data_IF_963618427725
#
_entry.id   IF_963618427725
#
_cell.length_a   1.000
_cell.length_b   1.000
_cell.length_c   1.000
_cell.angle_alpha   90.00
_cell.angle_beta   90.00
_cell.angle_gamma   90.00
#
_symmetry.space_group_name_H-M   'P 1'
#
loop_
_entity.id
_entity.type
_entity.pdbx_description
1 polymer ?
#
# COMPACT_ATOMS: atom_id res chain seq x y z
N UNK A 1 43.01 -43.55 50.68
CA UNK A 1 43.62 -41.89 50.06
C UNK A 1 42.42 -42.02 49.54
N UNK A 2 41.10 -40.96 50.04
CA UNK A 2 40.23 -40.40 48.71
C UNK A 2 40.47 -39.12 48.30
N UNK A 3 40.52 -39.29 46.85
CA UNK A 3 40.45 -37.74 46.37
C UNK A 3 39.23 -37.48 45.88
N UNK A 4 38.34 -36.39 46.73
CA UNK A 4 37.01 -36.10 45.89
C UNK A 4 37.65 -34.74 45.10
N UNK A 5 36.94 -35.09 44.30
CA UNK A 5 36.74 -34.08 43.05
C UNK A 5 35.22 -32.81 42.98
N UNK A 6 35.74 -31.81 43.19
CA UNK A 6 34.71 -30.89 43.55
C UNK A 6 34.05 -30.05 41.71
N UNK A 7 33.12 -31.12 41.43
CA UNK A 7 32.49 -30.41 39.80
C UNK A 7 32.10 -28.39 40.24
N UNK A 8 32.27 -27.65 39.83
CA UNK A 8 32.60 -26.31 39.31
C UNK A 8 30.86 -26.66 38.20
N UNK A 9 29.81 -26.30 38.97
CA UNK A 9 28.90 -26.03 37.56
C UNK A 9 28.52 -24.67 37.16
N UNK A 10 28.77 -24.73 36.19
CA UNK A 10 28.35 -23.09 35.13
C UNK A 10 27.25 -22.85 35.14
N UNK A 11 26.72 -21.62 35.69
CA UNK A 11 25.53 -21.69 35.33
C UNK A 11 25.50 -20.90 34.68
N UNK A 12 25.06 -21.08 33.68
CA UNK A 12 24.98 -19.63 31.91
C UNK A 12 23.18 -19.26 32.46
N UNK A 13 23.31 -18.21 32.90
CA UNK A 13 22.19 -17.16 32.65
C UNK A 13 21.96 -16.46 31.49
N UNK A 14 21.19 -16.99 30.26
CA UNK A 14 20.81 -16.88 29.01
C UNK A 14 20.06 -15.81 29.55
N UNK A 15 20.38 -14.34 29.18
CA UNK A 15 19.51 -13.25 29.33
C UNK A 15 18.98 -13.37 27.93
N UNK A 16 17.39 -13.46 27.97
CA UNK A 16 16.85 -13.51 27.04
C UNK A 16 16.65 -11.96 27.30
N UNK A 17 16.81 -10.56 26.18
CA UNK A 17 16.50 -9.29 25.85
C UNK A 17 15.59 -9.83 24.84
N UNK A 18 14.29 -10.26 25.93
CA UNK A 18 13.23 -9.12 25.33
C UNK A 18 12.48 -8.16 25.43
N UNK A 19 13.27 -7.02 24.54
CA UNK A 19 12.74 -5.73 25.18
C UNK A 19 10.92 -5.91 24.70
N UNK A 20 10.55 -6.12 25.82
CA UNK A 20 8.85 -6.00 25.82
C UNK A 20 8.58 -4.54 25.12
N UNK A 21 8.18 -4.23 23.84
CA UNK A 21 7.64 -2.95 23.78
C UNK A 21 6.00 -2.99 24.76
N UNK A 22 6.15 -1.54 25.27
CA UNK A 22 5.20 -1.49 26.20
C UNK A 22 3.82 -1.54 24.95
N UNK A 23 3.24 -2.29 25.05
CA UNK A 23 1.72 -2.16 24.06
C UNK A 23 0.67 -1.57 24.51
N UNK A 24 1.27 -0.35 25.49
CA UNK A 24 -0.23 0.30 26.11
C UNK A 24 -0.63 1.61 25.13
N UNK A 25 0.25 1.33 23.89
CA UNK A 25 -0.25 2.31 22.72
C UNK A 25 -1.31 2.37 22.19
N UNK A 26 -2.53 2.87 22.33
CA UNK A 26 -3.92 3.28 21.94
C UNK A 26 -3.58 2.95 20.20
N UNK A 27 -4.21 2.11 19.01
CA UNK A 27 -3.70 2.60 17.80
C UNK A 27 -4.13 3.85 17.25
N UNK A 28 -3.31 4.80 16.77
CA UNK A 28 -3.48 5.80 15.75
C UNK A 28 -5.15 5.98 15.02
N UNK A 29 -5.70 5.04 14.76
CA UNK A 29 -7.13 5.52 14.36
C UNK A 29 -7.77 4.60 15.28
N UNK A 30 -9.42 5.32 15.55
CA UNK A 30 -9.97 4.56 16.42
C UNK A 30 -10.85 4.02 15.43
N UNK A 31 -10.91 2.60 15.16
CA UNK A 31 -11.65 2.17 13.83
C UNK A 31 -13.44 1.36 14.48
N UNK A 32 -14.11 1.77 13.49
CA UNK A 32 -15.19 0.66 13.59
C UNK A 32 -15.50 -0.10 12.12
N UNK A 33 -15.66 -1.49 12.21
CA UNK A 33 -15.91 -1.70 11.14
C UNK A 33 -17.23 -1.79 10.32
N UNK A 34 -17.32 -1.47 9.31
CA UNK A 34 -18.12 -1.20 8.55
C UNK A 34 -18.71 -2.73 7.85
N UNK A 35 -17.73 -3.10 6.91
CA UNK A 35 -17.86 -4.80 6.41
C UNK A 35 -16.70 -4.61 5.12
N UNK A 36 -17.54 -6.10 4.66
CA UNK A 36 -16.81 -6.22 3.10
C UNK A 36 -17.95 -5.61 2.03
N UNK A 37 -17.46 -4.26 1.64
CA UNK A 37 -18.20 -3.42 0.58
C UNK A 37 -18.14 -3.48 -0.50
N UNK A 38 -17.25 -4.54 -1.13
CA UNK A 38 -17.01 -4.96 -2.94
C UNK A 38 -16.58 -6.33 -3.18
N UNK A 39 -17.34 -6.81 -3.70
CA UNK A 39 -17.02 -8.14 -3.56
C UNK A 39 -17.76 -9.03 -5.26
N UNK A 40 -16.86 -9.58 -5.84
CA UNK A 40 -17.40 -9.76 -7.07
C UNK A 40 -17.08 -11.41 -7.52
N UNK A 41 -17.67 -12.03 -8.32
CA UNK A 41 -17.91 -13.53 -7.85
C UNK A 41 -17.23 -13.68 -9.82
N UNK A 42 -15.95 -14.99 -9.51
CA UNK A 42 -14.83 -14.96 -10.41
C UNK A 42 -13.90 -13.99 -10.49
N UNK A 43 -13.80 -13.17 -9.14
CA UNK A 43 -12.10 -12.22 -8.87
C UNK A 43 -12.01 -12.41 -7.88
N UNK A 44 -10.55 -11.63 -7.94
CA UNK A 44 -9.92 -11.18 -6.49
C UNK A 44 -10.19 -9.52 -6.74
N UNK A 45 -10.26 -8.82 -5.62
CA UNK A 45 -10.50 -7.67 -5.63
C UNK A 45 -8.90 -7.06 -4.59
N UNK A 46 -8.69 -6.12 -5.38
CA UNK A 46 -7.39 -5.54 -4.53
C UNK A 46 -7.28 -4.03 -4.88
N UNK A 47 -6.94 -3.72 -3.72
CA UNK A 47 -6.40 -1.89 -3.97
C UNK A 47 -7.34 -1.00 -4.35
N UNK A 48 -8.34 -0.80 -3.54
CA UNK A 48 -9.27 0.25 -3.46
C UNK A 48 -8.82 1.19 -3.44
N UNK A 49 -8.86 2.56 -3.59
CA UNK A 49 -8.69 3.90 -3.79
C UNK A 49 -10.04 4.78 -3.96
N UNK A 50 -10.75 4.89 -2.87
CA UNK A 50 -11.82 5.59 -2.50
C UNK A 50 -11.88 7.46 -2.70
N UNK A 51 -12.69 7.94 -3.73
CA UNK A 51 -13.11 9.05 -3.89
C UNK A 51 -14.45 9.76 -3.73
N UNK A 52 -14.75 10.77 -3.15
CA UNK A 52 -15.87 12.15 -3.28
C UNK A 52 -16.11 12.11 -4.83
N UNK A 53 -17.38 12.15 -5.28
CA UNK A 53 -17.88 12.20 -7.00
C UNK A 53 -18.61 13.61 -6.86
N UNK A 54 -18.43 14.24 -7.80
CA UNK A 54 -19.25 15.70 -7.85
C UNK A 54 -20.95 15.37 -7.91
N UNK A 55 -20.78 14.02 -8.13
CA UNK A 55 -22.49 13.33 -8.14
C UNK A 55 -22.70 12.99 -6.49
N UNK A 56 -21.82 13.44 -5.48
CA UNK A 56 -22.23 12.94 -4.55
C UNK A 56 -21.82 12.02 -3.63
N UNK A 57 -21.33 10.79 -4.51
CA UNK A 57 -21.58 9.10 -4.23
C UNK A 57 -19.87 9.09 -3.78
N UNK A 58 -19.59 7.88 -3.25
CA UNK A 58 -18.19 7.08 -3.36
C UNK A 58 -17.60 6.33 -4.52
N UNK A 59 -16.73 6.89 -5.31
CA UNK A 59 -16.50 6.30 -6.33
C UNK A 59 -15.22 5.75 -5.88
N UNK A 60 -14.57 4.60 -6.24
CA UNK A 60 -13.74 3.32 -5.67
C UNK A 60 -12.80 3.00 -7.00
N UNK A 61 -11.71 3.27 -6.91
CA UNK A 61 -11.30 2.83 -7.78
C UNK A 61 -10.19 1.38 -7.88
N UNK A 62 -10.46 0.33 -8.10
CA UNK A 62 -9.66 -0.99 -7.36
C UNK A 62 -9.16 -1.86 -8.87
N UNK A 63 -8.06 -2.64 -8.25
CA UNK A 63 -7.70 -3.95 -8.93
C UNK A 63 -8.60 -5.12 -9.19
N UNK A 64 -8.62 -5.86 -10.56
CA UNK A 64 -9.38 -6.86 -10.15
C UNK A 64 -8.38 -7.85 -11.03
N UNK A 65 -8.78 -9.29 -11.30
CA UNK A 65 -7.74 -10.48 -11.79
C UNK A 65 -8.93 -11.46 -11.37
N UNK A 66 -8.92 -12.48 -12.65
CA UNK A 66 -9.67 -13.47 -12.52
C UNK A 66 -8.98 -14.44 -11.49
N UNK A 67 -10.09 -15.34 -10.61
CA UNK A 67 -9.73 -16.46 -9.61
C UNK A 67 -9.03 -17.23 -10.19
N UNK A 68 -8.81 -17.96 -11.33
CA UNK A 68 -8.33 -18.76 -11.76
C UNK A 68 -7.04 -18.68 -11.66
N UNK A 69 -6.35 -17.72 -11.73
CA UNK A 69 -4.89 -17.23 -11.54
C UNK A 69 -4.64 -17.33 -10.23
N UNK A 70 -5.27 -17.29 -9.18
CA UNK A 70 -4.92 -17.70 -7.71
C UNK A 70 -4.33 -15.80 -7.32
N UNK A 71 -4.55 -16.09 -6.66
CA UNK A 71 -3.49 -14.57 -4.98
C UNK A 71 -2.59 -14.25 -6.46
N UNK A 72 -1.77 -14.29 -6.96
CA UNK A 72 -0.50 -14.73 -7.49
C UNK A 72 -0.99 -13.55 -9.11
N UNK A 73 -2.20 -13.72 -9.56
CA UNK A 73 -2.40 -12.96 -10.44
C UNK A 73 -2.51 -12.16 -10.74
N UNK A 74 -2.10 -10.95 -9.89
CA UNK A 74 -2.00 -9.68 -9.96
C UNK A 74 -1.16 -9.31 -10.95
N UNK A 75 0.02 -10.01 -11.12
CA UNK A 75 1.38 -9.62 -11.76
C UNK A 75 1.11 -9.80 -13.06
N UNK A 76 -0.13 -10.34 -13.87
CA UNK A 76 0.04 -11.22 -14.89
C UNK A 76 -1.95 -11.28 -15.38
N UNK A 77 -2.49 -9.77 -15.72
CA UNK A 77 -4.30 -9.70 -15.92
C UNK A 77 -4.56 -8.87 -15.00
N UNK A 78 -3.91 -8.30 -13.80
CA UNK A 78 -4.86 -7.05 -13.13
C UNK A 78 -5.30 -6.34 -14.16
N UNK A 79 -6.48 -5.38 -13.71
CA UNK A 79 -6.95 -4.68 -14.10
C UNK A 79 -7.60 -3.72 -13.44
N UNK A 80 -7.53 -2.07 -13.84
CA UNK A 80 -8.19 -0.80 -12.68
C UNK A 80 -9.57 -1.03 -13.33
N UNK A 81 -10.54 -1.12 -12.84
CA UNK A 81 -12.03 -1.23 -12.50
C UNK A 81 -12.63 0.18 -11.60
N UNK A 82 -13.56 0.63 -11.71
CA UNK A 82 -14.34 1.74 -11.31
C UNK A 82 -15.82 0.91 -10.65
N UNK A 83 -16.06 1.56 -9.30
CA UNK A 83 -17.11 0.97 -8.50
C UNK A 83 -17.73 1.97 -8.39
N UNK A 84 -19.19 2.19 -7.30
CA UNK A 84 -19.81 3.67 -6.81
C UNK A 84 -20.78 3.12 -5.80
N UNK A 85 -21.00 3.79 -4.76
CA UNK A 85 -21.99 3.82 -3.64
C UNK A 85 -22.09 5.02 -3.33
N UNK A 86 -23.51 4.98 -2.86
CA UNK A 86 -24.08 6.47 -2.29
C UNK A 86 -23.26 6.94 -1.42
N UNK A 87 -23.09 6.14 -0.28
CA UNK A 87 -22.19 5.75 0.47
C UNK A 87 -21.12 5.54 1.43
N UNK A 88 -20.22 5.39 1.88
CA UNK A 88 -19.15 3.78 2.20
C UNK A 88 -19.58 3.25 3.08
N UNK A 89 -21.03 3.08 3.41
CA UNK A 89 -21.81 2.77 4.44
C UNK A 89 -22.43 1.11 3.03
N UNK A 90 -22.51 1.50 2.41
CA UNK A 90 -23.33 0.26 1.21
C UNK A 90 -22.51 -0.52 0.63
N UNK A 91 -23.01 -1.33 0.21
CA UNK A 91 -21.58 -2.52 -1.02
C UNK A 91 -21.73 -1.61 -2.25
N UNK A 92 -20.36 -1.50 -2.66
CA UNK A 92 -20.02 -0.80 -4.18
C UNK A 92 -20.51 -2.09 -5.55
N UNK A 93 -21.02 -1.01 -6.23
CA UNK A 93 -21.20 -1.26 -7.15
C UNK A 93 -20.07 -1.40 -8.62
N UNK A 94 -19.91 -2.82 -9.06
CA UNK A 94 -18.73 -2.24 -10.65
C UNK A 94 -19.47 -1.46 -11.48
N UNK A 95 -18.91 -0.79 -12.46
CA UNK A 95 -19.24 -0.08 -13.07
C UNK A 95 -18.60 0.01 -14.45
N UNK A 96 -17.12 0.09 -14.59
CA UNK A 96 -16.55 -0.31 -15.77
C UNK A 96 -15.24 -0.54 -15.44
N UNK A 97 -14.09 -1.04 -16.75
CA UNK A 97 -12.24 -1.34 -16.53
C UNK A 97 -12.58 -0.05 -17.22
N UNK A 98 -11.78 0.87 -16.56
CA UNK A 98 -10.84 1.84 -16.91
C UNK A 98 -9.47 1.88 -17.38
N UNK A 99 -8.36 0.90 -16.88
CA UNK A 99 -7.38 0.58 -17.31
C UNK A 99 -7.17 -0.99 -17.75
N UNK A 100 -7.18 -1.74 -18.72
CA UNK A 100 -6.63 -3.03 -18.70
C UNK A 100 -5.23 -2.86 -19.15
N UNK A 101 -4.60 -4.26 -19.17
CA UNK A 101 -2.97 -4.20 -20.15
C UNK A 101 -2.93 -4.27 -21.75
N UNK A 102 -2.22 -3.11 -22.11
CA UNK A 102 -2.06 -3.05 -23.18
C UNK A 102 -1.62 -3.71 -24.48
N UNK A 103 -1.25 -5.06 -23.88
CA UNK A 103 -0.71 -6.02 -23.93
C UNK A 103 0.92 -5.50 -25.69
N UNK A 104 1.48 -6.32 -26.10
CA UNK A 104 2.20 -5.46 -27.05
C UNK A 104 3.42 -5.52 -26.19
N UNK A 105 3.95 -4.36 -27.11
CA UNK A 105 5.54 -3.85 -26.50
C UNK A 105 5.56 -2.60 -25.00
N UNK A 106 4.10 -2.22 -25.07
CA UNK A 106 3.96 -1.54 -23.82
C UNK A 106 4.47 -1.53 -22.33
N UNK A 107 4.92 -0.67 -21.75
CA UNK A 107 5.15 -1.00 -20.30
C UNK A 107 4.29 -1.67 -19.12
N UNK A 108 3.03 -1.35 -19.39
CA UNK A 108 2.03 -1.93 -19.31
C UNK A 108 0.90 -3.49 -19.56
N UNK A 109 1.89 -3.74 -20.48
CA UNK A 109 1.29 -4.68 -21.36
C UNK A 109 0.69 -5.93 -20.71
N UNK A 110 0.86 -6.26 -19.36
CA UNK A 110 0.26 -7.32 -18.69
C UNK A 110 -0.32 -7.38 -17.90
N UNK A 111 -0.32 -6.11 -17.04
CA UNK A 111 -0.66 -5.52 -15.76
C UNK A 111 -1.29 -4.01 -15.74
N UNK A 112 -2.09 -3.74 -15.24
CA UNK A 112 -2.69 -2.62 -14.31
C UNK A 112 -2.75 -2.63 -13.06
N UNK A 113 -2.49 -2.07 -12.03
CA UNK A 113 -2.76 -2.40 -11.05
C UNK A 113 -2.24 -1.50 -9.62
N UNK A 114 -2.76 -1.29 -8.33
CA UNK A 114 -1.95 -0.45 -7.65
C UNK A 114 -2.58 1.14 -7.78
N UNK A 115 -4.11 1.03 -8.37
CA UNK A 115 -4.68 2.34 -8.24
C UNK A 115 -4.97 3.62 -7.13
N UNK A 116 -3.93 5.16 -7.30
CA UNK A 116 -4.76 5.83 -6.51
C UNK A 116 -4.84 7.09 -6.96
N UNK A 117 -5.97 7.07 -6.80
CA UNK A 117 -7.32 7.98 -7.45
C UNK A 117 -6.62 9.74 -6.77
N UNK A 118 -6.38 10.56 -7.51
CA UNK A 118 -6.50 11.80 -7.09
C UNK A 118 -7.02 13.07 -7.63
N UNK A 119 -7.67 13.88 -7.06
CA UNK A 119 -8.26 15.44 -7.92
C UNK A 119 -7.55 16.72 -7.33
N UNK A 120 -6.63 17.36 -8.46
CA UNK A 120 -6.30 18.22 -8.10
C UNK A 120 -6.87 19.44 -9.53
N UNK A 121 -7.29 20.84 -8.83
CA UNK A 121 -7.96 21.48 -9.36
C UNK A 121 -9.55 20.58 -10.63
N UNK A 122 -9.73 20.91 -11.64
CA UNK A 122 -10.55 20.27 -12.10
C UNK A 122 -10.28 19.07 -13.45
N UNK A 123 -8.75 18.58 -12.61
CA UNK A 123 -8.47 17.02 -13.40
C UNK A 123 -8.47 16.34 -12.51
N UNK A 124 -8.74 14.61 -12.90
CA UNK A 124 -8.49 13.56 -12.31
C UNK A 124 -7.37 12.49 -12.56
N UNK A 125 -6.46 12.42 -11.88
CA UNK A 125 -4.98 11.75 -11.60
C UNK A 125 -5.24 10.59 -11.17
N UNK A 126 -4.91 9.45 -12.08
CA UNK A 126 -4.95 7.84 -11.76
C UNK A 126 -3.55 7.32 -12.03
N UNK A 127 -2.79 7.55 -10.63
CA UNK A 127 -1.35 6.98 -10.33
C UNK A 127 -1.92 5.34 -10.56
N UNK A 128 -1.04 4.74 -11.01
CA UNK A 128 -0.97 3.21 -10.78
C UNK A 128 0.16 2.49 -11.37
N UNK A 129 0.15 1.35 -11.22
CA UNK A 129 1.54 0.19 -11.29
C UNK A 129 1.16 -0.21 -12.69
N UNK A 130 2.06 -0.49 -13.80
CA UNK A 130 2.36 -1.53 -14.45
C UNK A 130 3.33 -2.15 -14.90
N UNK A 131 3.29 -3.21 -15.00
CA UNK A 131 4.45 -4.23 -16.26
C UNK A 131 4.13 -5.35 -17.33
N UNK A 132 5.25 -5.17 -18.15
CA UNK A 132 5.72 -5.29 -19.65
C UNK A 132 5.32 -6.75 -19.55
N UNK A 133 5.82 -7.87 -18.67
CA UNK A 133 6.13 -9.04 -18.81
C UNK A 133 5.64 -9.92 -17.64
N UNK A 134 4.80 -9.48 -16.79
CA UNK A 134 4.25 -9.82 -15.31
C UNK A 134 6.03 -9.92 -14.32
N UNK A 135 6.94 -9.82 -14.43
CA UNK A 135 8.28 -9.98 -13.41
C UNK A 135 8.44 -8.84 -12.87
N UNK A 136 8.71 -8.56 -11.56
CA UNK A 136 8.71 -7.52 -10.14
C UNK A 136 9.52 -6.68 -10.95
N UNK A 137 10.54 -6.58 -11.54
CA UNK A 137 11.75 -5.83 -12.31
C UNK A 137 11.24 -4.74 -13.33
N UNK A 138 10.12 -4.92 -14.25
CA UNK A 138 9.65 -4.46 -14.85
C UNK A 138 8.54 -3.58 -14.56
N UNK A 139 8.27 -3.51 -13.13
CA UNK A 139 7.51 -2.79 -12.41
C UNK A 139 7.08 -0.95 -12.76
N UNK A 140 6.44 -0.35 -13.34
CA UNK A 140 6.75 1.24 -13.43
C UNK A 140 5.41 1.77 -13.19
N UNK A 141 5.71 2.83 -12.25
CA UNK A 141 4.48 4.14 -11.88
C UNK A 141 4.51 4.69 -13.16
N UNK A 142 2.95 4.46 -13.55
CA UNK A 142 2.25 5.14 -14.42
C UNK A 142 0.96 6.45 -14.45
N UNK A 143 0.65 6.70 -14.98
CA UNK A 143 -0.70 7.86 -14.69
C UNK A 143 -1.54 7.66 -16.15
N UNK A 144 -2.94 7.93 -15.28
CA UNK A 144 -3.72 8.10 -16.27
C UNK A 144 -4.35 9.39 -16.27
N UNK A 145 -5.25 10.24 -16.79
CA UNK A 145 -5.31 11.34 -16.66
C UNK A 145 -7.25 11.40 -16.83
N UNK A 146 -8.62 11.67 -16.68
CA UNK A 146 -9.73 12.08 -17.01
C UNK A 146 -10.15 13.84 -16.04
N UNK A 147 -11.01 14.17 -17.25
CA UNK A 147 -12.07 15.25 -16.79
C UNK A 147 -13.28 15.06 -15.77
N UNK A 148 -13.17 13.53 -15.65
CA UNK A 148 -14.48 12.70 -15.12
C UNK A 148 -14.43 11.35 -15.16
N UNK A 149 -14.76 11.16 -13.73
CA UNK A 149 -14.58 9.72 -13.07
C UNK A 149 -14.71 8.74 -13.75
N UNK A 150 -16.11 8.99 -14.99
CA UNK A 150 -16.92 7.95 -15.66
C UNK A 150 -16.16 8.06 -17.32
N UNK A 151 -15.23 9.09 -17.45
CA UNK A 151 -15.19 9.74 -18.94
C UNK A 151 -14.35 8.94 -18.91
N UNK A 152 -13.55 9.17 -20.69
CA UNK A 152 -12.53 9.15 -20.94
C UNK A 152 -11.56 8.61 -20.04
N UNK A 153 -10.25 7.75 -19.82
CA UNK A 153 -9.25 7.97 -19.31
C UNK A 153 -7.57 7.82 -20.64
N UNK A 154 -6.99 9.11 -20.42
CA UNK A 154 -6.03 9.06 -21.07
C UNK A 154 -4.38 8.95 -20.88
N UNK A 155 -3.69 8.09 -21.22
CA UNK A 155 -2.94 7.00 -20.47
C UNK A 155 -1.54 7.59 -21.47
N UNK A 156 -0.49 8.24 -21.18
CA UNK A 156 0.66 7.58 -21.88
C UNK A 156 1.15 6.87 -22.28
N UNK A 157 2.15 6.54 -23.31
CA UNK A 157 2.86 5.39 -23.80
C UNK A 157 4.15 5.33 -22.77
N UNK A 158 4.39 6.16 -21.94
CA UNK A 158 5.67 6.57 -21.41
C UNK A 158 5.51 5.95 -20.18
N UNK A 159 5.62 5.33 -18.80
CA UNK A 159 5.63 5.31 -17.82
C UNK A 159 6.39 6.38 -16.62
N UNK A 160 5.54 6.90 -15.65
CA UNK A 160 5.69 8.14 -15.08
C UNK A 160 6.84 8.71 -14.53
N UNK A 161 7.55 7.42 -13.64
CA UNK A 161 8.40 7.23 -13.05
C UNK A 161 9.30 6.05 -13.48
N UNK A 162 10.90 6.38 -13.92
CA UNK A 162 11.87 5.17 -13.96
C UNK A 162 12.22 4.54 -12.74
N UNK A 163 13.32 3.59 -12.94
CA UNK A 163 13.85 2.92 -11.37
C UNK A 163 15.30 3.78 -11.78
N UNK A 164 15.81 3.79 -10.75
CA UNK A 164 17.30 4.24 -10.66
C UNK A 164 18.49 3.86 -11.15
N UNK A 165 19.51 3.91 -11.57
CA UNK A 165 20.81 3.86 -12.12
C UNK A 165 20.95 1.94 -11.78
N UNK A 166 21.79 1.14 -12.55
CA UNK A 166 21.79 -0.27 -12.04
C UNK A 166 22.67 0.37 -10.94
N UNK A 167 22.92 -0.68 -9.76
CA UNK A 167 23.31 -0.91 -8.44
C UNK A 167 22.82 0.17 -7.55
N UNK A 168 21.96 1.16 -7.50
CA UNK A 168 21.26 1.84 -7.21
C UNK A 168 20.02 1.35 -5.93
N UNK A 169 19.60 2.39 -5.15
CA UNK A 169 19.17 0.93 -4.00
C UNK A 169 17.39 1.21 -4.21
N UNK A 170 17.18 1.56 -5.94
CA UNK A 170 15.54 1.35 -6.44
C UNK A 170 15.67 1.10 -7.97
N UNK A 171 17.18 0.31 -8.55
CA UNK A 171 17.00 -0.21 -9.87
C UNK A 171 16.20 -1.25 -10.51
N UNK A 172 15.35 -1.68 -9.15
CA UNK A 172 14.65 -2.64 -9.82
C UNK A 172 13.11 -2.56 -10.27
N UNK A 173 12.85 -1.56 -9.80
CA UNK A 173 11.42 -1.04 -10.11
C UNK A 173 11.02 0.24 -9.65
N UNK A 174 9.86 0.63 -10.16
CA UNK A 174 9.04 1.92 -9.60
C UNK A 174 7.72 1.44 -8.98
N UNK A 175 7.20 1.21 -7.93
CA UNK A 175 5.69 0.91 -7.57
C UNK A 175 5.01 1.30 -6.35
N UNK A 176 4.00 1.24 -6.02
CA UNK A 176 2.90 1.68 -4.86
C UNK A 176 3.28 2.87 -4.65
N UNK A 177 2.30 3.89 -5.81
CA UNK A 177 3.03 5.30 -5.71
C UNK A 177 1.82 5.48 -4.49
N UNK A 178 2.14 6.76 -3.67
CA UNK A 178 1.56 7.65 -3.22
C UNK A 178 1.37 9.20 -3.50
N UNK A 179 0.83 10.01 -3.35
CA UNK A 179 1.35 11.69 -4.27
C UNK A 179 0.53 12.46 -3.04
N UNK A 180 0.98 13.48 -3.09
CA UNK A 180 0.55 14.91 -2.47
C UNK A 180 1.01 16.31 -2.57
N UNK A 181 0.46 17.33 -1.83
CA UNK A 181 0.79 18.67 -2.89
C UNK A 181 1.67 19.08 -1.69
N UNK A 182 2.95 18.96 -1.91
CA UNK A 182 3.65 19.49 -0.85
C UNK A 182 3.49 20.83 -0.14
N UNK A 183 4.03 21.43 0.54
CA UNK A 183 3.75 22.60 1.25
C UNK A 183 4.76 23.40 0.72
N UNK A 184 6.42 23.32 -0.13
CA UNK A 184 6.68 24.23 -0.99
C UNK A 184 6.08 24.22 -2.23
N UNK A 185 4.85 24.02 -2.89
CA UNK A 185 3.70 24.19 -3.83
C UNK A 185 4.23 22.94 -5.02
N UNK A 186 4.95 22.25 -4.67
CA UNK A 186 5.10 20.85 -5.49
C UNK A 186 4.77 19.82 -5.63
N UNK A 187 4.49 19.39 -6.62
CA UNK A 187 3.91 17.74 -6.31
C UNK A 187 4.65 16.17 -5.61
N UNK A 188 4.60 16.21 -4.96
CA UNK A 188 5.15 15.12 -4.15
C UNK A 188 4.95 13.35 -4.14
N UNK A 189 5.42 12.83 -5.13
CA UNK A 189 5.50 11.15 -5.08
C UNK A 189 6.23 10.40 -4.45
N UNK A 190 6.05 9.70 -3.95
CA UNK A 190 6.24 8.68 -3.03
C UNK A 190 6.28 7.31 -3.60
N UNK A 191 7.25 6.64 -4.15
CA UNK A 191 7.40 5.38 -4.73
C UNK A 191 8.13 4.01 -3.92
N UNK A 192 7.62 3.16 -3.73
CA UNK A 192 8.53 2.01 -3.34
C UNK A 192 9.35 1.25 -3.80
N UNK A 193 10.67 0.80 -3.80
CA UNK A 193 11.92 -0.09 -4.36
C UNK A 193 12.68 -0.74 -3.72
N UNK A 194 12.96 -1.04 -4.34
CA UNK A 194 14.63 -2.09 -3.81
C UNK A 194 15.26 -2.19 -4.63
N UNK A 195 16.55 -2.90 -4.40
CA UNK A 195 17.69 -3.07 -5.24
C UNK A 195 17.77 -4.51 -5.90
N UNK A 196 17.61 -4.81 -7.33
CA UNK A 196 18.07 -5.77 -7.66
C UNK A 196 18.93 -7.00 -7.00
N UNK A 197 20.22 -7.00 -7.41
CA UNK A 197 21.05 -7.73 -6.02
C UNK A 197 20.71 -8.09 -4.89
N UNK A 198 20.26 -7.33 -4.00
CA UNK A 198 19.62 -7.71 -2.54
C UNK A 198 18.67 -8.48 -2.95
N UNK A 199 17.56 -8.06 -3.88
CA UNK A 199 16.11 -9.26 -4.36
C UNK A 199 16.73 -10.38 -4.72
N UNK A 200 18.00 -10.42 -5.66
CA UNK A 200 18.19 -12.09 -6.07
C UNK A 200 19.23 -12.92 -5.81
N UNK A 201 19.83 -12.37 -4.38
CA UNK A 201 20.77 -12.68 -3.74
C UNK A 201 19.92 -13.03 -2.41
N UNK A 202 19.19 -12.58 -1.89
CA UNK A 202 18.38 -12.41 -0.47
C UNK A 202 17.44 -14.06 -0.16
N UNK A 203 17.15 -14.40 0.73
CA UNK A 203 16.74 -15.70 0.92
C UNK A 203 15.66 -15.36 2.10
N UNK A 204 14.34 -15.96 1.48
CA UNK A 204 13.57 -15.70 2.76
C UNK A 204 12.44 -14.46 3.11
N UNK A 205 12.64 -13.70 4.01
CA UNK A 205 11.74 -12.24 4.40
C UNK A 205 12.74 -11.15 4.30
N UNK A 206 13.81 -11.41 4.16
CA UNK A 206 14.81 -10.34 3.77
C UNK A 206 14.53 -9.85 2.57
N UNK A 207 14.33 -10.94 1.38
CA UNK A 207 14.31 -11.02 -0.05
C UNK A 207 13.56 -9.71 -0.43
N UNK A 208 14.26 -8.59 -1.05
CA UNK A 208 13.26 -7.55 -1.86
C UNK A 208 13.38 -6.14 -0.30
N UNK A 209 14.35 -5.95 0.24
CA UNK A 209 14.63 -4.90 0.97
C UNK A 209 13.66 -3.72 0.40
N UNK A 210 12.37 -3.61 0.63
CA UNK A 210 11.83 -2.25 0.83
C UNK A 210 11.48 -1.17 1.16
N UNK A 211 12.34 -0.12 0.15
CA UNK A 211 12.44 1.53 0.81
C UNK A 211 11.41 1.35 -0.04
N UNK A 212 10.95 3.31 0.42
CA UNK A 212 10.30 4.58 -0.18
C UNK A 212 11.23 5.78 -0.33
N UNK A 213 11.12 5.62 -1.70
CA UNK A 213 11.74 7.31 -2.36
C UNK A 213 10.62 8.23 -2.63
N UNK A 214 11.54 9.66 -2.75
CA UNK A 214 10.95 11.06 -3.03
C UNK A 214 11.13 11.52 -4.53
N UNK A 215 9.99 11.39 -5.46
CA UNK A 215 10.44 12.59 -6.70
C UNK A 215 9.54 13.65 -6.37
N UNK A 216 9.70 14.46 -6.71
CA UNK A 216 9.12 16.26 -6.76
C UNK A 216 8.85 16.57 -8.29
N UNK A 217 7.92 17.11 -8.15
CA UNK A 217 7.63 18.25 -9.28
C UNK A 217 6.76 19.22 -9.76
N UNK A 218 6.81 20.02 -10.39
CA UNK A 218 6.17 21.26 -10.35
C UNK A 218 4.96 21.33 -10.67
N UNK A 219 4.31 19.91 -11.81
CA UNK A 219 3.00 19.35 -12.58
C UNK A 219 2.94 18.26 -11.69
N UNK A 220 1.51 17.60 -11.53
CA UNK A 220 1.18 16.27 -11.41
C UNK A 220 1.30 15.37 -12.35
N UNK A 221 1.24 15.82 -13.44
CA UNK A 221 2.08 15.35 -15.34
C UNK A 221 3.34 14.72 -15.05
N UNK A 222 4.12 15.51 -14.34
CA UNK A 222 5.58 15.08 -14.29
C UNK A 222 6.40 16.57 -14.97
N UNK A 223 7.67 16.46 -15.37
CA UNK A 223 8.40 15.41 -15.28
C UNK A 223 8.63 15.49 -13.41
N UNK A 224 8.87 14.26 -12.82
CA UNK A 224 9.20 14.28 -11.60
C UNK A 224 10.34 13.92 -11.62
N UNK A 225 11.57 14.79 -10.65
CA UNK A 225 12.99 14.31 -10.30
C UNK A 225 13.28 13.68 -9.07
N UNK A 226 13.67 12.67 -8.55
CA UNK A 226 14.03 12.19 -7.17
C UNK A 226 14.97 12.60 -6.69
N UNK A 227 14.44 12.96 -5.45
CA UNK A 227 15.28 13.62 -4.20
C UNK A 227 16.69 13.26 -4.49
N UNK A 228 17.58 13.91 -3.84
CA UNK A 228 19.24 13.12 -3.34
C UNK A 228 19.48 12.58 -2.38
N UNK A 229 17.91 13.16 -1.40
CA UNK A 229 17.92 12.32 -0.04
C UNK A 229 17.46 10.71 -0.05
N UNK A 230 17.06 10.74 -0.69
CA UNK A 230 16.87 9.39 -1.10
C UNK A 230 17.60 7.85 -1.01
N UNK A 231 16.90 6.90 -0.24
CA UNK A 231 15.46 6.75 0.07
C UNK A 231 15.48 7.33 1.71
N UNK A 232 14.15 7.85 1.54
CA UNK A 232 13.40 8.91 2.36
C UNK A 232 12.75 7.96 3.50
N UNK A 233 12.59 6.37 3.61
CA UNK A 233 12.41 5.92 4.24
C UNK A 233 13.06 4.52 4.19
N UNK A 234 13.88 3.78 5.10
CA UNK A 234 14.46 2.34 4.98
C UNK A 234 14.50 2.20 6.47
N UNK A 235 14.39 0.94 6.39
CA UNK A 235 14.66 0.12 8.06
C UNK A 235 14.97 -1.05 7.86
N UNK A 236 16.01 -0.88 7.02
CA UNK A 236 17.41 -2.28 6.52
C UNK A 236 17.81 -2.13 7.57
N UNK A 237 18.66 -1.27 8.49
CA UNK A 237 19.27 -1.64 9.60
C UNK A 237 18.53 -1.61 10.63
N UNK A 238 17.65 -2.12 10.58
CA UNK A 238 16.52 -2.89 11.86
C UNK A 238 16.93 -4.06 12.35
N UNK A 239 16.51 -4.50 13.33
CA UNK A 239 16.53 -6.21 13.52
C UNK A 239 15.07 -6.69 12.88
N UNK A 240 15.48 -8.03 12.34
CA UNK A 240 13.88 -8.41 11.82
C UNK A 240 13.47 -8.23 10.23
N UNK A 241 14.35 -7.28 9.43
CA UNK A 241 14.42 -7.15 8.04
C UNK A 241 12.95 -6.45 8.18
N UNK A 242 12.91 -5.11 9.05
CA UNK A 242 12.11 -4.41 8.76
C UNK A 242 11.68 -3.77 7.81
N UNK A 243 10.38 -3.46 7.12
CA UNK A 243 10.03 -2.72 6.16
C UNK A 243 9.28 -2.69 6.41
N UNK A 244 7.75 -1.55 5.05
CA UNK A 244 6.61 -1.06 5.07
C UNK A 244 6.39 -1.35 3.37
N UNK A 245 5.16 -1.33 3.12
CA UNK A 245 4.45 -0.96 1.98
C UNK A 245 3.30 -0.34 2.02
N UNK A 246 2.76 -0.31 1.19
CA UNK A 246 1.39 0.12 0.56
C UNK A 246 0.98 1.83 0.99
N UNK A 247 1.73 2.40 0.70
CA UNK A 247 1.45 3.65 1.75
C UNK A 247 0.75 4.63 0.99
N UNK A 248 -0.58 4.88 2.27
CA UNK A 248 -1.00 6.54 1.67
C UNK A 248 -0.69 7.68 2.34
N UNK A 249 -1.05 8.72 1.62
CA UNK A 249 -0.26 10.12 2.35
C UNK A 249 -1.89 11.39 2.39
N UNK A 250 -1.50 11.79 3.25
CA UNK A 250 -2.38 12.81 3.49
C UNK A 250 -1.70 14.09 4.11
N UNK A 251 -1.91 15.60 3.96
CA UNK A 251 -1.75 16.65 4.64
C UNK A 251 -3.05 17.24 5.03
N UNK A 252 -2.53 17.01 6.70
CA UNK A 252 -3.60 17.58 7.83
C UNK A 252 -3.03 18.97 8.36
N UNK A 253 -2.89 19.96 8.51
CA UNK A 253 -2.65 21.31 9.27
C UNK A 253 -1.09 21.58 8.73
N UNK A 254 -0.54 21.40 7.46
CA UNK A 254 0.59 21.18 7.33
C UNK A 254 1.83 20.66 7.65
N UNK A 255 1.48 19.34 8.12
CA UNK A 255 1.72 18.07 8.31
C UNK A 255 1.29 17.02 7.92
N UNK A 256 2.46 16.32 7.45
CA UNK A 256 2.01 14.82 6.29
C UNK A 256 2.55 13.67 7.28
N UNK A 257 0.72 12.95 6.99
CA UNK A 257 1.05 12.16 7.39
C UNK A 257 0.72 10.65 6.74
N UNK A 258 1.20 9.76 7.23
CA UNK A 258 1.79 8.48 5.84
C UNK A 258 0.92 7.55 7.00
N UNK A 259 0.03 6.57 5.80
CA UNK A 259 -0.67 5.10 6.97
C UNK A 259 -0.20 4.17 5.92
N UNK A 260 0.63 3.24 6.24
CA UNK A 260 1.20 1.97 5.73
C UNK A 260 1.03 0.55 6.10
N UNK A 261 1.38 -0.52 5.32
CA UNK A 261 1.40 -1.68 5.94
C UNK A 261 2.36 -1.90 6.35
N UNK A 262 2.47 -2.85 7.96
CA UNK A 262 3.56 -3.60 8.21
C UNK A 262 4.25 -4.60 7.67
N UNK A 263 5.52 -4.42 7.37
CA UNK A 263 5.96 -5.65 6.84
C UNK A 263 7.18 -5.94 7.67
N UNK A 264 7.38 -5.94 9.23
CA UNK A 264 7.78 -6.74 10.17
C UNK A 264 8.82 -5.56 11.33
N UNK A 265 8.02 -4.18 11.23
CA UNK A 265 8.41 -3.17 12.19
C UNK A 265 8.23 -3.89 13.73
N UNK A 266 6.77 -3.79 13.81
CA UNK A 266 5.92 -4.58 15.13
C UNK A 266 5.58 -6.24 14.41
N UNK A 267 4.93 -6.20 13.28
CA UNK A 267 4.48 -7.70 13.11
C UNK A 267 4.24 -7.62 11.26
N UNK A 268 3.73 -8.59 10.77
CA UNK A 268 3.10 -8.45 9.34
C UNK A 268 1.90 -8.51 9.92
N UNK A 269 1.15 -7.40 10.06
CA UNK A 269 -0.43 -7.83 10.50
C UNK A 269 -0.98 -6.06 10.50
N UNK A 270 0.17 -5.24 11.34
CA UNK A 270 -0.74 -4.15 11.49
C UNK A 270 -0.48 -2.97 10.25
N UNK A 271 -1.02 -2.03 10.26
CA UNK A 271 -0.38 -0.86 9.86
C UNK A 271 0.32 -0.13 10.56
N UNK A 272 1.20 0.92 9.62
CA UNK A 272 1.82 2.15 10.91
C UNK A 272 1.15 3.38 10.20
N UNK A 273 1.89 3.93 10.83
CA UNK A 273 1.31 5.65 10.86
C UNK A 273 2.73 6.17 11.20
N UNK A 274 2.92 7.58 10.53
CA UNK A 274 4.11 7.48 10.12
C UNK A 274 3.87 9.14 10.22
N UNK A 275 4.73 10.61 10.56
CA UNK A 275 4.32 11.82 10.30
C UNK A 275 5.51 12.39 10.02
N UNK A 276 5.50 13.53 9.31
CA UNK A 276 6.78 14.57 8.43
C UNK A 276 6.33 15.76 8.38
N UNK A 277 7.38 16.94 7.85
CA UNK A 277 6.95 18.20 7.36
C UNK A 277 7.72 18.08 6.31
N UNK A 278 8.50 17.64 6.06
CA UNK A 278 9.22 17.95 4.50
C UNK A 278 9.58 16.68 3.23
N UNK A 279 9.12 15.99 3.98
CA UNK A 279 8.28 13.97 3.21
C UNK A 279 10.10 13.88 3.00
N UNK A 280 11.24 14.13 3.72
CA UNK A 280 12.38 13.51 4.40
C UNK A 280 12.81 12.57 5.18
N UNK A 281 12.72 13.78 6.53
CA UNK A 281 12.40 12.97 7.99
C UNK A 281 11.01 12.50 8.72
N UNK A 282 11.19 11.72 8.10
CA UNK A 282 9.93 10.67 8.89
C UNK A 282 9.88 10.39 10.74
N UNK A 283 9.21 10.75 11.58
CA UNK A 283 8.55 10.18 12.53
C UNK A 283 8.86 8.66 12.66
N UNK A 284 9.57 8.00 13.91
CA UNK A 284 9.21 6.51 14.17
C UNK A 284 7.86 6.07 14.17
N UNK A 285 7.57 4.94 13.33
CA UNK A 285 6.42 4.14 13.09
C UNK A 285 5.43 3.96 14.37
N UNK A 286 4.28 4.41 14.29
CA UNK A 286 3.41 3.75 15.81
C UNK A 286 2.70 2.73 15.15
N UNK A 287 1.64 2.28 16.05
CA UNK A 287 0.68 1.41 15.26
C UNK A 287 -0.71 1.89 14.56
N UNK A 288 -0.93 2.15 13.43
CA UNK A 288 -2.44 2.59 12.60
C UNK A 288 -3.38 1.97 13.45
N UNK A 289 -3.31 0.52 13.17
CA UNK A 289 -4.41 -0.04 12.99
C UNK A 289 -4.05 -1.35 13.46
N UNK A 290 -4.58 -2.54 13.87
CA UNK A 290 -4.73 -3.70 14.24
C UNK A 290 -5.11 -4.86 13.25
N UNK A 291 -4.56 -5.91 13.27
CA UNK A 291 -5.57 -6.79 12.25
C UNK A 291 -6.84 -7.07 12.36
N UNK A 292 -7.51 -7.74 11.12
CA UNK A 292 -9.02 -7.91 11.37
C UNK A 292 -9.59 -8.43 12.21
N UNK A 293 -8.99 -9.61 12.83
CA UNK A 293 -9.49 -10.24 14.00
C UNK A 293 -9.44 -9.44 15.02
N UNK A 294 -8.53 -8.61 15.28
CA UNK A 294 -9.36 -7.71 16.79
C UNK A 294 -10.73 -6.64 16.38
N UNK A 295 -11.12 -6.79 15.05
CA UNK A 295 -12.64 -5.92 14.93
C UNK A 295 -13.22 -6.43 14.89
N UNK A 296 -13.26 -8.05 14.02
CA UNK A 296 -14.73 -8.72 13.68
C UNK A 296 -14.28 -10.52 14.04
N UNK A 297 -15.03 -11.30 14.41
CA UNK A 297 -15.16 -12.55 13.72
C UNK A 297 -15.23 -13.03 13.17
N UNK A 298 -14.55 -13.59 12.18
CA UNK A 298 -15.15 -14.73 10.91
C UNK A 298 -14.46 -15.94 11.02
N UNK A 299 -15.34 -16.26 10.40
CA UNK A 299 -15.57 -17.88 10.45
C UNK A 299 -14.31 -18.25 10.04
N UNK A 300 -13.46 -19.67 9.58
CA UNK A 300 -12.23 -20.04 9.41
C UNK A 300 -12.07 -20.05 8.39
N UNK A 301 -10.95 -19.46 7.87
CA UNK A 301 -11.20 -19.66 5.81
C UNK A 301 -10.56 -20.78 5.34
N UNK A 302 -11.00 -20.93 4.05
CA UNK A 302 -10.46 -22.06 3.47
C UNK A 302 -8.92 -22.02 3.69
N UNK A 303 -8.02 -22.91 3.79
CA UNK A 303 -6.26 -23.28 3.68
C UNK A 303 -6.10 -22.70 2.24
N UNK A 304 -6.54 -22.37 1.09
CA UNK A 304 -6.05 -21.29 0.07
C UNK A 304 -5.95 -19.59 0.23
N UNK A 305 -6.28 -19.40 1.45
CA UNK A 305 -6.43 -18.00 1.66
C UNK A 305 -5.41 -17.91 2.97
N UNK A 306 -4.39 -17.70 2.62
CA UNK A 306 -3.21 -17.26 3.34
C UNK A 306 -2.83 -16.07 3.87
N UNK A 307 -3.81 -15.05 3.34
CA UNK A 307 -3.46 -13.68 3.86
C UNK A 307 -5.20 -13.50 4.27
N UNK A 308 -5.74 -14.14 5.15
CA UNK A 308 -6.84 -14.13 6.17
C UNK A 308 -6.43 -13.02 7.31
N UNK A 309 -7.47 -12.27 7.61
CA UNK A 309 -6.95 -11.51 8.56
C UNK A 309 -5.95 -10.26 8.32
N UNK A 310 -5.18 -10.18 7.49
CA UNK A 310 -4.65 -9.15 7.29
C UNK A 310 -5.42 -8.11 6.31
N UNK A 311 -4.80 -6.38 6.83
CA UNK A 311 -5.58 -5.42 5.84
C UNK A 311 -4.47 -4.74 5.11
N UNK A 312 -4.01 -5.37 3.64
CA UNK A 312 -3.22 -4.74 3.35
C UNK A 312 -4.08 -3.53 2.27
N UNK A 313 -2.88 -2.41 1.78
CA UNK A 313 -3.38 -1.38 0.81
C UNK A 313 -4.28 -0.68 1.56
N UNK A 314 -4.07 0.22 2.33
CA UNK A 314 -5.00 0.83 3.31
C UNK A 314 -4.77 2.12 2.67
N UNK A 315 -6.23 2.73 2.64
CA UNK A 315 -6.19 3.83 1.70
C UNK A 315 -7.61 4.88 2.81
N UNK A 316 -7.19 6.47 2.38
CA UNK A 316 -8.30 6.73 3.00
C UNK A 316 -9.09 7.50 2.46
N UNK A 317 -9.95 7.39 2.84
CA UNK A 317 -10.99 8.76 2.12
C UNK A 317 -11.25 9.56 2.91
N UNK A 318 -10.89 11.15 2.62
CA UNK A 318 -10.59 11.91 3.57
C UNK A 318 -12.15 12.78 3.40
N UNK A 319 -12.77 13.53 4.46
CA UNK A 319 -14.34 14.60 4.45
C UNK A 319 -14.17 14.99 3.29
N UNK A 320 -15.59 15.63 2.59
CA UNK A 320 -15.70 16.26 1.70
C UNK A 320 -14.96 17.19 1.46
N UNK A 321 -14.48 18.20 2.44
CA UNK A 321 -13.40 19.44 2.77
C UNK A 321 -11.92 19.03 2.83
N UNK A 322 -12.34 17.44 2.36
CA UNK A 322 -10.39 17.29 2.36
C UNK A 322 -9.38 17.07 3.51
N UNK A 323 -9.89 17.94 4.90
CA UNK A 323 -9.67 18.31 6.04
C UNK A 323 -9.43 17.05 7.22
N UNK A 324 -9.57 16.05 7.01
CA UNK A 324 -9.91 14.99 7.73
C UNK A 324 -10.53 13.49 7.55
N UNK A 325 -9.51 12.31 8.07
CA UNK A 325 -9.76 11.07 7.68
C UNK A 325 -11.06 10.69 7.93
N UNK A 326 -11.71 9.66 7.30
CA UNK A 326 -13.00 9.64 7.28
C UNK A 326 -13.16 8.14 7.27
N UNK A 327 -12.82 7.39 6.57
CA UNK A 327 -12.52 5.76 6.30
C UNK A 327 -11.46 5.76 6.08
N UNK A 328 -11.19 4.14 6.71
CA UNK A 328 -10.10 3.37 6.17
C UNK A 328 -10.66 2.29 5.05
N UNK A 329 -10.08 2.28 3.70
CA UNK A 329 -10.38 0.89 2.98
C UNK A 329 -8.86 -0.11 2.91
N UNK A 330 -9.60 -1.29 2.97
CA UNK A 330 -8.19 -2.41 2.50
C UNK A 330 -8.41 -3.13 1.84
N UNK A 331 -7.61 -3.77 1.54
CA UNK A 331 -7.94 -5.35 1.12
C UNK A 331 -7.45 -5.94 1.86
N UNK A 332 -8.43 -7.41 1.96
CA UNK A 332 -8.07 -8.27 2.62
C UNK A 332 -8.84 -9.81 1.73
N UNK A 333 -8.00 -10.81 2.39
CA UNK A 333 -9.24 -12.51 1.56
C UNK A 333 -10.12 -12.69 1.91
N UNK A 334 -10.79 -13.86 2.07
CA UNK A 334 -12.19 -13.60 2.63
C UNK A 334 -13.32 -13.55 1.82
N UNK A 335 -14.30 -13.31 2.35
CA UNK A 335 -15.47 -12.88 1.58
C UNK A 335 -16.99 -13.94 1.51
N UNK A 336 -18.22 -13.79 0.39
CA UNK A 336 -18.67 -14.61 0.38
C UNK A 336 -18.06 -15.77 -1.21
N UNK A 337 -17.04 -15.45 -1.76
CA UNK A 337 -16.65 -16.05 -2.77
C UNK A 337 -15.56 -16.74 -2.89
N UNK A 338 -14.81 -16.67 -1.32
CA UNK A 338 -13.29 -17.30 -1.10
C UNK A 338 -12.60 -16.64 -1.93
N UNK A 339 -12.69 -14.93 -2.12
CA UNK A 339 -11.08 -14.40 -2.73
C UNK A 339 -10.94 -13.53 -2.58
N UNK A 340 -10.81 -12.42 -2.26
CA UNK A 340 -10.98 -11.55 -1.63
C UNK A 340 -11.81 -10.08 -1.56
N UNK A 341 -11.58 -9.23 -1.10
CA UNK A 341 -12.61 -8.04 -1.09
C UNK A 341 -12.17 -6.66 -0.43
N UNK A 342 -13.03 -5.61 -0.51
CA UNK A 342 -12.67 -4.75 -0.30
C UNK A 342 -13.64 -4.81 0.91
N UNK A 343 -12.40 -4.22 2.40
CA UNK A 343 -13.11 -4.13 3.75
C UNK A 343 -13.38 -2.31 3.69
N UNK A 344 -14.44 -1.90 4.63
CA UNK A 344 -14.49 -0.52 5.16
C UNK A 344 -14.54 -0.59 6.30
N UNK A 345 -13.59 0.64 7.42
CA UNK A 345 -14.11 0.75 8.51
C UNK A 345 -14.06 2.36 8.72
N UNK A 346 -15.36 3.05 9.26
CA UNK A 346 -15.71 4.20 9.84
C UNK A 346 -14.10 4.80 10.98
N UNK A 347 -13.26 5.48 10.35
CA UNK A 347 -12.18 6.34 11.44
C UNK A 347 -13.15 7.54 12.89
N UNK A 348 -13.51 6.55 13.55
CA UNK A 348 -14.62 7.94 14.86
C UNK A 348 -13.70 8.89 15.37
N UNK A 349 -13.98 9.65 15.50
CA UNK A 349 -13.18 10.84 16.10
C UNK A 349 -12.64 10.54 17.86
N UNK A 350 -11.73 10.86 17.73
CA UNK A 350 -11.03 10.60 19.41
C UNK A 350 -11.78 11.81 20.01
#
# INVERSE_FOLDING_TARGET
MQTSALGIAAVFFSSSFTSAFDFSDKPYFNLKPIGRSLELDGYYIWCSSPIWGEDGKVHLFYSRWKKEKGMGGWLNGSEICRAEANSPFEEFQHKQVILAPRGGEFWDATTCHNPLIKKVDDQFYLFFMGTSNGKTNTKRIGLATSKSLDGEWIRPDEPLLLPGKESSWDDHCTTNPAFVKGNDGKYWLFYKSWNTEEYETQKGAVRGNRKYGLAKADSPMGPYTKVSENPVIDFSSLPNNAQLEDAFIWNQNGKFHMVARDMGFFNHEYGLHLTTKDGIKWTKPEIAYLNMQHYIQEATPPKHLKRFGRLERPMILMSKDGKRPQFLFGATQGGKFDTSTTFVFEILKG
#
